data_IF_934875303103
#
_entry.id   IF_934875303103
#
_cell.length_a   1.000
_cell.length_b   1.000
_cell.length_c   1.000
_cell.angle_alpha   90.00
_cell.angle_beta   90.00
_cell.angle_gamma   90.00
#
_symmetry.space_group_name_H-M   'P 1'
#
loop_
_entity.id
_entity.type
_entity.pdbx_description
1 polymer ?
#
# COMPACT_ATOMS: atom_id res chain seq x y z
N UNK A 1 0.54 -65.80 -22.29
CA UNK A 1 0.94 -64.05 -22.76
C UNK A 1 0.33 -63.27 -22.03
N UNK A 2 0.73 -62.41 -21.32
CA UNK A 2 0.15 -61.65 -20.07
C UNK A 2 -0.52 -61.98 -19.04
N UNK A 3 0.36 -62.22 -17.54
CA UNK A 3 -0.06 -61.65 -16.39
C UNK A 3 -0.74 -60.45 -16.04
N UNK A 4 -1.81 -60.20 -15.42
CA UNK A 4 -1.80 -59.23 -14.36
C UNK A 4 -2.63 -59.32 -13.26
N UNK A 5 -2.16 -59.33 -12.00
CA UNK A 5 -2.75 -59.97 -10.85
C UNK A 5 -3.42 -59.18 -10.26
N UNK A 6 -4.42 -59.72 -9.77
CA UNK A 6 -5.05 -59.26 -8.16
C UNK A 6 -4.43 -58.26 -7.18
N UNK A 7 -5.61 -57.42 -6.95
CA UNK A 7 -5.58 -56.79 -5.65
C UNK A 7 -6.72 -56.18 -4.81
N UNK A 8 -7.78 -56.75 -4.54
CA UNK A 8 -8.58 -55.96 -3.11
C UNK A 8 -8.46 -55.62 -2.22
N UNK A 9 -8.47 -54.66 -1.41
CA UNK A 9 -8.45 -54.27 0.15
C UNK A 9 -9.65 -53.03 -0.05
N UNK A 10 -10.29 -53.19 0.63
CA UNK A 10 -11.23 -52.62 1.72
C UNK A 10 -10.83 -52.12 3.10
N UNK A 11 -10.76 -50.66 2.95
CA UNK A 11 -9.93 -50.54 4.57
C UNK A 11 -10.58 -48.94 5.43
N UNK A 12 -11.88 -49.14 5.67
CA UNK A 12 -13.05 -48.72 6.72
C UNK A 12 -11.94 -48.87 8.27
N UNK A 13 -11.05 -47.92 8.78
CA UNK A 13 -11.16 -47.89 10.31
C UNK A 13 -10.59 -46.05 10.75
N UNK A 14 -11.86 -46.03 11.38
CA UNK A 14 -12.05 -45.47 13.06
C UNK A 14 -11.36 -44.54 13.12
N UNK A 15 -11.47 -43.73 13.61
CA UNK A 15 -10.82 -42.48 15.04
C UNK A 15 -10.34 -43.15 15.85
N UNK A 16 -9.22 -42.04 16.35
CA UNK A 16 -8.58 -42.29 17.54
C UNK A 16 -8.64 -40.86 18.24
N UNK A 17 -9.65 -40.69 19.24
CA UNK A 17 -9.42 -39.60 19.84
C UNK A 17 -8.51 -39.91 21.45
N UNK A 18 -7.11 -39.36 20.88
CA UNK A 18 -6.13 -39.63 21.75
C UNK A 18 -6.40 -38.27 22.86
N UNK A 19 -6.89 -38.73 24.00
CA UNK A 19 -6.98 -37.86 25.48
C UNK A 19 -5.74 -38.22 25.81
N UNK A 20 -4.38 -37.86 25.79
CA UNK A 20 -3.10 -37.47 26.51
C UNK A 20 -2.70 -36.82 26.88
N UNK A 21 -2.88 -36.02 28.13
CA UNK A 21 -1.30 -35.40 29.03
C UNK A 21 -1.01 -33.87 29.19
N UNK A 22 -1.91 -33.42 30.22
CA UNK A 22 -1.40 -32.10 30.59
C UNK A 22 0.24 -31.97 30.44
N UNK A 23 0.55 -31.53 29.45
CA UNK A 23 1.96 -30.83 29.39
C UNK A 23 2.39 -29.89 28.19
N UNK A 24 1.87 -29.10 28.43
CA UNK A 24 1.61 -27.86 27.41
C UNK A 24 2.57 -27.25 27.18
N UNK A 25 2.62 -27.86 25.92
CA UNK A 25 4.07 -27.34 24.38
C UNK A 25 4.48 -25.61 24.91
N UNK A 26 5.51 -25.49 25.53
CA UNK A 26 6.10 -23.94 25.54
C UNK A 26 5.54 -23.14 24.74
N UNK A 27 4.42 -22.47 25.15
CA UNK A 27 3.75 -21.45 24.52
C UNK A 27 4.71 -20.63 23.70
N UNK A 28 5.30 -21.01 22.83
CA UNK A 28 6.06 -20.02 21.82
C UNK A 28 5.68 -18.72 21.24
N UNK A 29 6.24 -18.12 22.84
CA UNK A 29 5.99 -16.27 22.97
C UNK A 29 5.70 -15.96 21.45
N UNK A 30 5.19 -15.38 21.24
CA UNK A 30 4.79 -14.84 19.95
C UNK A 30 5.93 -13.51 19.94
N UNK A 31 7.25 -13.82 18.48
CA UNK A 31 8.02 -12.79 18.45
C UNK A 31 7.03 -11.60 18.60
N UNK A 32 7.73 -10.71 18.89
CA UNK A 32 7.29 -9.27 19.09
C UNK A 32 7.51 -8.78 17.60
N UNK A 33 6.30 -8.23 16.73
CA UNK A 33 6.67 -7.89 15.05
C UNK A 33 7.35 -6.79 15.66
N UNK A 34 8.63 -6.64 14.40
CA UNK A 34 9.47 -5.28 14.14
C UNK A 34 8.54 -4.65 13.72
N UNK A 35 8.42 -3.61 14.14
CA UNK A 35 7.94 -2.05 13.72
C UNK A 35 9.08 -1.02 14.00
N UNK A 36 9.03 -0.32 12.20
CA UNK A 36 10.05 0.76 11.42
C UNK A 36 9.86 2.23 13.07
N UNK A 37 11.14 2.39 13.81
CA UNK A 37 11.09 2.95 15.24
C UNK A 37 10.79 4.56 14.68
N UNK A 38 10.46 5.03 15.85
CA UNK A 38 10.33 6.76 15.36
C UNK A 38 11.56 7.34 14.91
N UNK A 39 11.30 8.42 14.23
CA UNK A 39 12.11 8.85 12.56
C UNK A 39 12.37 8.21 11.43
N UNK A 40 11.33 6.74 11.69
CA UNK A 40 11.79 6.06 10.23
C UNK A 40 10.23 6.58 9.30
N UNK A 41 10.12 5.86 8.11
CA UNK A 41 9.15 6.91 7.56
C UNK A 41 9.03 5.74 6.04
N UNK A 42 7.90 5.24 5.98
CA UNK A 42 7.41 4.89 4.49
C UNK A 42 7.30 5.86 3.61
N UNK A 43 7.85 5.49 2.50
CA UNK A 43 8.05 6.29 1.34
C UNK A 43 6.37 6.11 -0.04
N UNK A 44 6.38 7.40 -0.27
CA UNK A 44 5.30 7.25 -1.54
C UNK A 44 5.97 7.86 -2.66
N UNK A 45 6.44 7.22 -3.13
CA UNK A 45 7.58 7.57 -4.67
C UNK A 45 6.93 8.59 -5.69
N UNK A 46 7.50 8.67 -6.41
CA UNK A 46 6.79 9.32 -7.54
C UNK A 46 7.85 8.71 -8.70
N UNK A 47 7.42 8.26 -9.63
CA UNK A 47 8.16 7.36 -10.86
C UNK A 47 8.66 8.73 -12.17
N UNK A 48 10.25 8.66 -12.13
CA UNK A 48 10.59 9.37 -12.58
C UNK A 48 10.18 8.48 -14.51
N UNK A 49 9.76 8.85 -14.86
CA UNK A 49 8.61 8.79 -16.18
C UNK A 49 9.53 9.63 -17.68
N UNK A 50 9.84 8.61 -18.68
CA UNK A 50 11.13 9.36 -19.62
C UNK A 50 10.05 10.67 -20.61
N UNK A 51 9.17 10.64 -20.37
CA UNK A 51 7.94 11.99 -21.24
C UNK A 51 8.49 13.40 -20.24
N UNK A 52 9.15 13.61 -19.56
CA UNK A 52 9.32 14.59 -18.95
C UNK A 52 10.85 14.83 -19.47
N UNK A 53 10.62 16.40 -19.86
CA UNK A 53 11.61 17.15 -20.19
C UNK A 53 12.95 17.22 -19.11
N UNK A 54 13.94 17.06 -19.27
CA UNK A 54 14.93 17.25 -18.46
C UNK A 54 14.85 18.22 -16.89
N UNK A 55 14.93 17.64 -15.74
CA UNK A 55 14.71 17.98 -14.72
C UNK A 55 14.25 19.37 -14.71
N UNK A 56 13.46 19.83 -15.30
CA UNK A 56 12.84 21.48 -15.49
C UNK A 56 11.90 21.06 -14.33
N UNK A 57 12.47 21.74 -13.19
CA UNK A 57 11.87 22.07 -12.19
C UNK A 57 11.43 23.69 -11.37
N UNK A 58 11.26 24.28 -12.91
CA UNK A 58 10.64 25.57 -12.78
C UNK A 58 9.42 24.94 -12.61
N UNK A 59 8.61 26.25 -11.72
CA UNK A 59 7.46 26.53 -11.66
C UNK A 59 6.85 27.34 -12.16
N UNK A 60 6.52 27.36 -13.58
CA UNK A 60 5.96 27.98 -14.49
C UNK A 60 5.05 27.17 -15.47
N UNK A 61 4.08 27.86 -16.34
CA UNK A 61 3.36 27.05 -17.18
C UNK A 61 3.71 25.97 -17.93
N UNK A 62 3.01 24.92 -17.67
CA UNK A 62 3.70 23.38 -18.56
C UNK A 62 2.42 23.38 -19.95
N UNK A 63 2.76 22.62 -20.57
CA UNK A 63 1.66 22.42 -22.08
C UNK A 63 1.11 21.08 -20.85
N UNK A 64 -0.50 20.91 -21.61
CA UNK A 64 -1.35 20.61 -20.75
C UNK A 64 -1.25 18.51 -20.74
N UNK A 65 -0.63 18.33 -22.00
CA UNK A 65 0.40 17.31 -22.14
C UNK A 65 1.60 16.59 -21.32
N UNK A 66 2.06 17.83 -21.04
CA UNK A 66 3.34 17.00 -20.05
C UNK A 66 2.68 16.92 -18.52
N UNK A 67 3.12 15.70 -18.45
CA UNK A 67 3.33 15.33 -16.64
C UNK A 67 4.44 16.09 -15.99
N UNK A 68 4.22 16.50 -14.99
CA UNK A 68 4.81 16.95 -14.05
C UNK A 68 6.54 16.18 -13.27
N UNK A 69 7.17 16.97 -12.99
CA UNK A 69 8.32 16.32 -12.59
C UNK A 69 8.32 15.64 -11.03
N UNK A 70 9.06 14.65 -10.40
CA UNK A 70 8.62 13.99 -9.26
C UNK A 70 8.88 15.86 -8.17
N UNK A 71 9.76 16.10 -7.99
CA UNK A 71 9.61 17.50 -7.73
C UNK A 71 8.51 18.13 -7.43
N UNK A 72 8.04 18.69 -8.83
CA UNK A 72 6.82 19.93 -9.04
C UNK A 72 5.65 18.96 -8.46
N UNK A 73 5.38 17.29 -8.60
CA UNK A 73 4.50 17.03 -7.80
C UNK A 73 4.65 16.84 -6.43
N UNK A 74 5.77 16.67 -5.86
CA UNK A 74 6.01 16.77 -4.26
C UNK A 74 5.61 18.12 -4.03
N UNK A 75 6.12 19.34 -4.96
CA UNK A 75 5.73 20.83 -4.05
C UNK A 75 4.09 20.95 -4.33
N UNK A 76 3.36 20.52 -5.28
CA UNK A 76 1.70 20.80 -5.24
C UNK A 76 1.16 19.62 -4.18
N UNK A 77 1.67 18.89 -4.17
CA UNK A 77 0.91 17.40 -3.85
C UNK A 77 0.05 17.76 -2.47
N UNK A 78 -1.25 17.54 -2.13
CA UNK A 78 -2.21 18.18 -1.07
C UNK A 78 -3.14 17.10 -0.14
N UNK A 79 -3.37 16.11 -1.71
CA UNK A 79 -4.11 14.86 -0.91
C UNK A 79 -3.90 13.83 -1.64
N UNK A 80 -4.25 12.76 -1.16
CA UNK A 80 -4.01 11.21 -1.51
C UNK A 80 -5.82 10.65 -1.08
N UNK A 81 -6.17 10.23 -2.75
CA UNK A 81 -7.68 9.70 -2.67
C UNK A 81 -7.61 8.12 -2.54
N UNK A 82 -8.47 7.56 -2.55
CA UNK A 82 -8.56 6.21 -3.03
C UNK A 82 -10.02 5.88 -2.60
N UNK A 83 -10.17 4.92 -3.39
CA UNK A 83 -11.57 4.08 -2.87
C UNK A 83 -11.13 3.40 -1.90
N UNK A 84 -12.28 3.03 -0.76
CA UNK A 84 -12.17 2.42 0.72
C UNK A 84 -12.67 1.46 0.16
N UNK A 85 -11.72 -0.08 0.75
CA UNK A 85 -12.70 -0.98 0.31
C UNK A 85 -13.55 -1.92 1.39
N UNK A 86 -13.23 -1.05 3.00
CA UNK A 86 -14.27 -1.41 3.82
C UNK A 86 -15.03 -0.46 4.31
N UNK A 87 -15.44 0.88 3.01
CA UNK A 87 -16.50 1.63 3.51
C UNK A 87 -17.40 1.95 2.23
N UNK A 88 -17.64 0.58 1.77
CA UNK A 88 -18.99 0.39 0.66
C UNK A 88 -18.64 1.29 -0.42
N UNK A 89 -17.41 1.69 -1.23
CA UNK A 89 -16.73 2.07 -1.96
C UNK A 89 -17.05 3.76 -1.83
N UNK A 90 -16.76 4.06 -0.75
CA UNK A 90 -16.43 5.33 -0.34
C UNK A 90 -14.99 5.97 -0.73
N UNK A 91 -14.72 7.38 -1.06
CA UNK A 91 -13.26 7.67 -1.34
C UNK A 91 -12.84 8.49 -0.24
N UNK A 92 -11.96 7.54 0.36
CA UNK A 92 -10.95 8.29 1.84
C UNK A 92 -10.30 9.20 0.80
N UNK A 93 -9.81 10.37 1.97
CA UNK A 93 -8.80 10.93 1.56
C UNK A 93 -8.14 11.45 2.52
N UNK A 94 -6.58 11.70 2.78
CA UNK A 94 -5.62 11.90 3.49
C UNK A 94 -4.86 13.22 2.83
N UNK A 95 -4.57 13.76 3.87
CA UNK A 95 -3.81 15.19 3.37
C UNK A 95 -2.38 15.32 3.38
N UNK A 96 -2.48 15.79 2.54
CA UNK A 96 -0.40 15.69 2.05
C UNK A 96 0.24 17.10 2.66
N UNK A 97 0.39 16.70 4.07
CA UNK A 97 0.63 17.99 5.09
C UNK A 97 2.33 18.37 4.67
N UNK A 98 3.28 19.87 4.99
CA UNK A 98 4.26 20.05 4.40
C UNK A 98 5.39 19.42 4.95
N UNK A 99 4.87 18.89 6.14
CA UNK A 99 6.76 17.43 6.58
C UNK A 99 6.31 16.73 6.24
N UNK A 100 4.87 15.78 5.49
CA UNK A 100 5.35 14.91 4.65
C UNK A 100 6.51 14.90 3.74
N UNK A 101 6.42 15.97 3.43
CA UNK A 101 6.95 16.07 1.46
C UNK A 101 8.51 16.03 1.73
N UNK A 102 9.12 15.25 1.36
CA UNK A 102 10.66 14.85 1.01
C UNK A 102 11.27 15.75 -0.03
N UNK A 103 11.34 16.59 0.01
CA UNK A 103 12.22 17.58 -1.46
C UNK A 103 13.20 16.96 -1.42
N UNK A 104 14.32 16.55 -0.89
CA UNK A 104 15.49 15.73 -1.32
C UNK A 104 15.58 14.56 -2.09
N UNK A 105 14.48 13.73 -2.01
CA UNK A 105 14.64 12.72 -2.42
C UNK A 105 13.20 12.58 -3.40
N UNK A 106 12.33 14.08 -3.31
CA UNK A 106 11.50 13.60 -4.28
C UNK A 106 10.18 13.03 -3.96
N UNK A 107 9.88 12.19 -2.77
CA UNK A 107 8.59 11.41 -1.81
C UNK A 107 8.02 12.61 -1.16
N UNK A 108 6.67 11.83 -0.80
CA UNK A 108 6.17 11.87 0.50
C UNK A 108 6.22 10.89 1.41
N UNK A 109 6.45 11.39 3.17
CA UNK A 109 6.40 10.31 4.01
C UNK A 109 5.50 10.21 4.60
N UNK A 110 4.87 8.99 5.38
CA UNK A 110 3.84 8.61 5.80
C UNK A 110 4.59 7.64 7.17
N UNK A 111 3.54 7.65 7.84
CA UNK A 111 4.19 7.21 9.54
C UNK A 111 4.00 5.54 9.50
N UNK A 112 5.00 4.88 9.51
CA UNK A 112 4.87 3.35 9.81
C UNK A 112 3.31 2.49 10.26
N UNK A 113 3.11 3.22 11.14
CA UNK A 113 2.05 3.13 12.26
C UNK A 113 0.39 3.03 11.26
N UNK A 114 0.48 3.56 10.00
CA UNK A 114 -0.64 3.68 8.70
C UNK A 114 -0.08 2.16 8.52
N UNK A 115 0.83 1.13 8.67
CA UNK A 115 0.55 0.01 8.33
C UNK A 115 0.10 -1.10 8.96
N UNK A 116 0.97 -1.03 10.13
CA UNK A 116 1.15 -1.69 11.10
C UNK A 116 1.41 -0.92 12.62
N UNK A 117 0.31 -1.35 13.31
CA UNK A 117 0.20 -0.52 14.70
C UNK A 117 -0.29 -1.02 16.05
N UNK A 118 0.20 -1.03 17.04
CA UNK A 118 -0.52 -1.93 18.21
C UNK A 118 -2.15 -1.55 18.18
N UNK A 119 -2.67 -2.42 18.49
CA UNK A 119 -3.78 -2.08 19.33
C UNK A 119 -4.40 -3.09 20.10
N UNK A 120 -4.93 -2.52 21.45
CA UNK A 120 -5.76 -2.85 22.44
C UNK A 120 -6.48 -3.95 22.33
N UNK A 121 -6.26 -5.06 22.93
CA UNK A 121 -7.43 -6.58 22.69
C UNK A 121 -7.90 -6.63 24.28
N UNK A 122 -8.94 -7.22 24.64
CA UNK A 122 -8.68 -8.11 25.34
C UNK A 122 -8.79 -9.57 25.74
N UNK A 123 -7.82 -9.72 26.29
CA UNK A 123 -7.83 -11.64 26.59
C UNK A 123 -8.03 -11.43 28.16
N UNK A 124 -8.73 -13.08 28.18
CA UNK A 124 -8.72 -13.02 29.75
C UNK A 124 -9.09 -11.64 30.62
N UNK A 125 -9.75 -10.66 30.39
CA UNK A 125 -10.46 -10.03 31.16
C UNK A 125 -8.77 -8.94 31.30
N UNK A 126 -8.28 -9.35 30.76
CA UNK A 126 -6.90 -8.47 30.45
C UNK A 126 -6.39 -7.41 28.86
N UNK A 127 -6.29 -5.99 29.03
CA UNK A 127 -6.05 -5.52 28.09
C UNK A 127 -4.46 -5.86 28.19
N UNK A 128 -4.18 -6.32 26.56
CA UNK A 128 -2.98 -6.48 26.25
C UNK A 128 -2.95 -5.70 24.62
N UNK A 129 -1.80 -5.65 24.27
CA UNK A 129 -1.26 -4.56 23.28
C UNK A 129 -1.18 -5.64 22.38
N UNK A 130 -1.94 -5.84 21.04
CA UNK A 130 -1.32 -6.83 19.79
C UNK A 130 -0.94 -5.99 18.40
N UNK A 131 0.07 -6.38 17.80
CA UNK A 131 0.42 -5.47 16.24
C UNK A 131 -0.69 -6.29 15.55
N UNK A 132 -1.13 -4.87 14.72
CA UNK A 132 -1.97 -5.61 13.77
C UNK A 132 -1.53 -4.91 12.18
N UNK A 133 -2.00 -5.45 11.20
CA UNK A 133 -1.96 -4.75 9.87
C UNK A 133 -2.74 -4.17 9.78
N UNK A 134 -2.85 -2.92 9.67
CA UNK A 134 -3.49 -1.36 9.00
C UNK A 134 -4.23 -1.65 7.77
N UNK A 135 -5.51 -2.37 7.53
CA UNK A 135 -5.96 -2.17 6.13
C UNK A 135 -6.55 -1.37 5.60
N UNK A 136 -6.78 -0.28 5.59
CA UNK A 136 -6.83 1.22 4.94
C UNK A 136 -6.28 0.99 3.76
N UNK A 137 -4.88 1.24 4.21
CA UNK A 137 -3.47 1.24 2.54
C UNK A 137 -3.44 -0.20 2.10
N UNK A 138 -3.59 -0.97 2.81
CA UNK A 138 -3.45 -2.71 2.01
C UNK A 138 -4.60 -2.32 0.71
N UNK A 139 -5.27 -2.51 1.19
CA UNK A 139 -7.26 -2.69 0.56
C UNK A 139 -7.42 -1.72 -0.54
N UNK A 140 -6.86 -0.57 -0.16
CA UNK A 140 -7.16 0.67 -1.62
C UNK A 140 -7.43 0.70 -2.55
N UNK A 141 -7.81 0.83 -3.58
CA UNK A 141 -7.76 0.88 -5.40
C UNK A 141 -8.12 2.33 -5.61
N UNK A 142 -8.28 2.51 -6.95
CA UNK A 142 -8.11 3.91 -7.71
C UNK A 142 -7.52 4.92 -7.03
N UNK A 143 -6.06 4.66 -6.49
CA UNK A 143 -5.35 5.87 -5.79
C UNK A 143 -4.73 6.51 -6.77
N UNK A 144 -4.76 7.69 -6.24
CA UNK A 144 -4.47 9.14 -6.86
C UNK A 144 -3.84 10.22 -6.21
N UNK A 145 -3.34 11.04 -6.06
CA UNK A 145 -2.68 11.43 -5.91
C UNK A 145 -2.85 13.07 -6.43
N UNK A 146 -3.38 14.33 -5.41
CA UNK A 146 -3.69 15.34 -6.16
C UNK A 146 -3.08 17.20 -5.75
N UNK A 147 -3.37 17.81 -6.69
CA UNK A 147 -2.57 18.83 -6.43
C UNK A 147 -3.29 19.77 -5.33
N UNK A 148 -2.81 20.33 -4.35
CA UNK A 148 -3.44 21.77 -3.82
C UNK A 148 -4.47 22.82 -4.26
N UNK A 149 -4.41 24.02 -3.62
CA UNK A 149 -5.08 25.20 -3.80
C UNK A 149 -3.74 26.26 -3.69
N UNK A 150 -2.32 25.89 -3.82
CA UNK A 150 -1.44 26.99 -3.41
C UNK A 150 -0.89 27.94 -5.02
N UNK A 151 -0.53 29.13 -4.67
CA UNK A 151 0.22 29.99 -5.67
C UNK A 151 0.30 29.39 -7.10
N UNK A 152 1.32 27.97 -6.34
CA UNK A 152 2.28 27.17 -7.43
C UNK A 152 1.09 26.19 -8.36
N UNK A 153 0.14 26.00 -7.96
CA UNK A 153 -0.58 25.27 -8.82
C UNK A 153 -1.11 25.85 -10.24
N UNK A 154 -1.92 26.98 -9.79
CA UNK A 154 -1.90 27.76 -10.85
C UNK A 154 -1.02 28.62 -11.57
N UNK A 155 0.22 28.46 -11.11
CA UNK A 155 1.86 29.14 -11.64
C UNK A 155 2.14 27.77 -12.98
N UNK A 156 1.94 26.40 -12.38
CA UNK A 156 2.31 25.06 -12.92
C UNK A 156 0.89 24.82 -14.46
N UNK A 157 0.01 25.75 -14.44
CA UNK A 157 -0.81 25.25 -15.11
C UNK A 157 -2.13 24.62 -15.13
N UNK A 158 -2.00 23.80 -13.09
CA UNK A 158 -3.19 23.20 -12.98
C UNK A 158 -4.08 23.48 -12.53
N UNK A 159 -5.24 22.69 -12.31
CA UNK A 159 -6.85 23.35 -11.64
C UNK A 159 -6.39 22.80 -10.15
N UNK A 160 -7.10 23.78 -9.46
CA UNK A 160 -6.78 23.00 -7.84
C UNK A 160 -7.98 22.07 -7.25
N UNK A 161 -7.64 20.31 -6.89
CA UNK A 161 -7.36 19.06 -7.02
C UNK A 161 -7.22 18.40 -8.40
N UNK A 162 -6.58 18.84 -9.38
CA UNK A 162 -6.15 17.94 -10.43
C UNK A 162 -5.19 16.99 -10.44
N UNK A 163 -5.49 15.56 -11.01
CA UNK A 163 -5.36 14.60 -10.72
C UNK A 163 -3.83 15.10 -11.48
N UNK A 164 -2.50 14.65 -10.16
CA UNK A 164 -0.90 14.33 -10.80
C UNK A 164 -0.18 13.49 -10.83
N UNK A 165 -0.89 12.20 -10.03
CA UNK A 165 -0.40 10.78 -9.94
C UNK A 165 -1.42 9.80 -10.13
N UNK A 166 -1.27 8.59 -10.06
CA UNK A 166 -1.83 7.23 -9.91
C UNK A 166 -1.28 6.23 -9.51
N UNK A 167 -1.76 5.23 -9.15
CA UNK A 167 -1.07 3.83 -8.92
C UNK A 167 -2.04 3.09 -9.14
N UNK A 168 -1.51 1.75 -9.98
CA UNK A 168 -2.44 0.79 -10.85
C UNK A 168 -3.12 0.20 -9.79
N UNK A 169 -4.15 -0.40 -9.92
CA UNK A 169 -4.69 -1.04 -9.38
C UNK A 169 -3.93 -2.48 -9.23
N UNK A 170 -3.85 -3.15 -10.48
CA UNK A 170 -2.71 -4.14 -10.16
C UNK A 170 -1.63 -4.18 -9.86
N UNK A 171 -0.98 -2.71 -9.65
CA UNK A 171 0.44 -3.25 -8.41
C UNK A 171 -0.48 -2.76 -6.87
N UNK A 172 -1.46 -2.51 -6.87
CA UNK A 172 -2.06 -2.48 -5.49
C UNK A 172 -2.57 -4.10 -4.82
N UNK A 173 -3.11 -4.55 -6.08
CA UNK A 173 -3.40 -6.55 -6.23
C UNK A 173 -2.40 -7.40 -5.51
N UNK A 174 -1.27 -7.12 -6.44
CA UNK A 174 -0.46 -7.84 -6.20
C UNK A 174 0.71 -7.49 -4.64
N UNK A 175 0.69 -5.97 -4.43
CA UNK A 175 1.16 -5.72 -3.15
C UNK A 175 0.34 -6.46 -2.06
N UNK A 176 -1.07 -6.45 -1.87
CA UNK A 176 -2.06 -6.63 -0.69
C UNK A 176 -1.38 -8.16 -0.69
N UNK A 177 -1.65 -9.11 -1.88
CA UNK A 177 -1.20 -10.49 -1.45
C UNK A 177 0.07 -10.53 -1.05
N UNK A 178 1.08 -10.09 -1.42
CA UNK A 178 2.42 -10.30 -1.02
C UNK A 178 2.82 -10.09 0.51
N UNK A 179 2.04 -8.70 0.93
CA UNK A 179 1.78 -8.09 2.47
C UNK A 179 1.32 -9.00 3.29
N UNK A 180 0.06 -9.60 2.75
CA UNK A 180 -0.76 -10.76 3.77
C UNK A 180 0.30 -11.82 3.97
N UNK A 181 1.30 -12.66 3.10
CA UNK A 181 1.80 -13.26 3.07
C UNK A 181 2.95 -13.14 3.61
N UNK A 182 3.52 -12.00 3.68
CA UNK A 182 4.64 -11.83 4.96
C UNK A 182 4.33 -11.59 6.27
N UNK A 183 3.37 -10.84 6.30
CA UNK A 183 2.73 -10.97 7.27
C UNK A 183 2.33 -12.35 8.35
N UNK A 184 1.94 -12.66 7.67
CA UNK A 184 1.03 -14.35 8.20
C UNK A 184 2.58 -15.10 8.61
N UNK A 185 4.15 -15.17 8.07
CA UNK A 185 5.12 -15.40 8.41
C UNK A 185 6.07 -14.39 9.68
N UNK A 186 4.93 -13.76 9.64
CA UNK A 186 5.83 -12.81 10.57
C UNK A 186 6.61 -11.93 10.48
N UNK A 187 7.09 -11.62 8.72
CA UNK A 187 7.84 -11.04 8.20
C UNK A 187 7.68 -9.16 7.85
N UNK A 188 8.06 -8.60 8.89
CA UNK A 188 7.27 -7.31 8.74
C UNK A 188 8.58 -6.46 7.76
N UNK A 189 9.55 -6.28 7.73
CA UNK A 189 10.69 -6.16 6.91
C UNK A 189 10.08 -6.05 5.37
N UNK A 190 9.50 -7.33 5.07
CA UNK A 190 9.13 -7.68 4.01
C UNK A 190 7.99 -7.10 3.94
N UNK A 191 6.85 -7.21 4.25
CA UNK A 191 5.36 -6.28 4.41
C UNK A 191 6.47 -4.23 4.15
N UNK A 192 6.90 -3.52 5.21
CA UNK A 192 7.15 -2.59 4.58
C UNK A 192 7.67 -2.56 3.41
N UNK A 193 8.82 -3.33 2.79
CA UNK A 193 9.75 -3.26 1.40
C UNK A 193 8.60 -3.44 0.37
N UNK A 194 7.19 -4.47 0.56
CA UNK A 194 6.06 -4.36 -0.51
C UNK A 194 5.46 -3.21 -0.52
N UNK A 195 5.05 -2.49 0.44
CA UNK A 195 4.08 -1.39 0.58
C UNK A 195 5.17 0.03 -0.21
N UNK A 196 6.34 -0.09 0.49
CA UNK A 196 7.03 1.37 -0.38
C UNK A 196 7.27 1.12 -1.79
N UNK A 197 7.49 -0.30 -2.12
CA UNK A 197 7.30 -0.88 -3.65
C UNK A 197 6.35 -0.57 -4.43
N UNK A 198 5.18 -0.67 -4.09
CA UNK A 198 3.79 -0.35 -4.58
C UNK A 198 3.12 0.92 -4.51
N UNK A 199 3.85 1.63 -3.55
CA UNK A 199 3.27 3.35 -3.28
C UNK A 199 4.22 4.18 -4.39
N UNK A 200 4.17 3.59 -5.25
CA UNK A 200 4.87 4.53 -6.30
C UNK A 200 3.74 5.13 -7.11
N UNK A 201 3.41 6.44 -7.47
CA UNK A 201 2.93 7.10 -8.19
C UNK A 201 3.41 7.50 -9.40
N UNK A 202 2.73 6.89 -10.79
CA UNK A 202 2.72 7.40 -11.70
C UNK A 202 2.17 8.39 -12.02
N UNK A 203 3.44 9.75 -12.84
CA UNK A 203 3.00 10.80 -12.86
C UNK A 203 1.94 10.79 -14.03
N UNK A 204 0.89 12.04 -14.10
CA UNK A 204 -0.43 11.81 -15.12
C UNK A 204 -0.98 12.98 -14.84
N UNK A 205 -1.66 13.82 -15.90
CA UNK A 205 -2.36 14.86 -15.96
C UNK A 205 -4.04 14.16 -15.83
N UNK A 206 -5.21 15.28 -15.42
CA UNK A 206 -6.51 15.13 -15.28
C UNK A 206 -6.92 13.99 -16.98
N UNK A 207 -6.86 14.92 -17.88
CA UNK A 207 -7.54 13.92 -18.86
C UNK A 207 -6.97 12.60 -19.67
N UNK A 208 -5.57 12.30 -19.47
CA UNK A 208 -4.81 11.20 -19.08
C UNK A 208 -5.52 9.94 -18.27
N UNK A 209 -5.76 10.82 -17.28
CA UNK A 209 -6.17 9.83 -16.07
C UNK A 209 -7.71 9.05 -16.67
N UNK A 210 -8.36 10.30 -16.79
CA UNK A 210 -10.09 10.00 -16.91
C UNK A 210 -10.05 8.70 -18.22
N UNK A 211 -8.76 9.22 -19.69
CA UNK A 211 -8.77 8.36 -20.51
C UNK A 211 -8.48 6.76 -20.35
N UNK A 212 -7.36 6.75 -19.01
CA UNK A 212 -7.21 5.26 -18.90
C UNK A 212 -8.46 4.48 -17.98
N UNK A 213 -9.17 5.53 -17.22
CA UNK A 213 -10.35 4.68 -16.15
C UNK A 213 -10.89 4.56 -17.40
N UNK A 214 -11.19 5.19 -18.27
CA UNK A 214 -12.67 4.83 -19.36
C UNK A 214 -11.83 3.58 -20.27
N UNK A 215 -10.99 3.60 -20.99
CA UNK A 215 -10.27 1.70 -21.02
C UNK A 215 -10.02 1.11 -20.11
N UNK A 216 -10.25 1.09 -18.76
CA UNK A 216 -10.00 -0.09 -17.92
C UNK A 216 -9.09 -0.53 -17.94
N UNK A 217 -7.83 0.84 -17.96
CA UNK A 217 -5.99 0.50 -18.08
C UNK A 217 -6.01 0.96 -16.65
N UNK A 218 -6.63 1.53 -15.28
CA UNK A 218 -6.01 1.89 -13.88
C UNK A 218 -5.55 0.41 -13.43
#
# INVERSE_FOLDING_TARGET
MKKTKLFVVLALVLGAVALVGCNGKPQQKEKEPFVLKGNTWLYLNVENTNTMKADDNEIKPLPKDQNLTPRQIVTVASAIEALLKDNEGRRGATSVEDWMKDFESNRIKIDPYNIIEPRPFMVDGKKVEKFVLVECWITNRDVTLHAGGTDFVSQLGLEPGEVIGYIPNATMEKAEKAIREAWAKGDNEAVYKFFNDAYTFIPTRKVTYEKLKEEGKL
#
